data_IF_413380954194
#
_entry.id   IF_413380954194
#
_cell.length_a   1.000
_cell.length_b   1.000
_cell.length_c   1.000
_cell.angle_alpha   90.00
_cell.angle_beta   90.00
_cell.angle_gamma   90.00
#
_symmetry.space_group_name_H-M   'P 1'
#
loop_
_entity.id
_entity.type
_entity.pdbx_description
1 polymer ?
#
# COMPACT_ATOMS: atom_id res chain seq x y z
N UNK A 1 5.27 9.08 17.07
CA UNK A 1 4.35 7.40 16.80
C UNK A 1 5.43 6.52 17.84
N UNK A 2 5.06 5.23 18.60
CA UNK A 2 5.77 4.75 19.63
C UNK A 2 6.46 3.85 19.07
N UNK A 3 7.95 4.13 18.80
CA UNK A 3 9.26 3.70 18.23
C UNK A 3 8.75 2.05 18.17
N UNK A 4 8.34 1.86 19.55
CA UNK A 4 8.54 0.25 19.62
C UNK A 4 7.79 -0.62 19.12
N UNK A 5 6.47 -0.04 18.49
CA UNK A 5 5.50 -0.81 18.13
C UNK A 5 6.04 -0.60 16.54
N UNK A 6 6.34 0.76 15.82
CA UNK A 6 6.89 0.41 14.34
C UNK A 6 7.97 -0.68 14.28
N UNK A 7 9.11 -0.70 14.87
CA UNK A 7 9.79 -1.97 15.37
C UNK A 7 8.93 -3.23 15.33
N UNK A 8 8.14 -3.33 15.84
CA UNK A 8 7.68 -5.18 15.54
C UNK A 8 6.61 -5.11 14.56
N UNK A 9 6.18 -4.17 13.85
CA UNK A 9 5.93 -4.08 12.66
C UNK A 9 6.86 -4.43 11.34
N UNK A 10 7.43 -3.49 11.77
CA UNK A 10 8.79 -3.91 10.42
C UNK A 10 9.67 -5.63 10.67
N UNK A 11 9.33 -5.84 11.75
CA UNK A 11 9.65 -7.23 12.36
C UNK A 11 8.88 -8.34 11.58
N UNK A 12 7.62 -7.86 10.82
CA UNK A 12 6.50 -8.67 10.61
C UNK A 12 5.67 -9.45 11.79
N UNK A 13 5.74 -9.16 12.97
CA UNK A 13 5.11 -9.90 14.16
C UNK A 13 3.65 -9.72 14.19
N UNK A 14 2.71 -10.90 14.19
CA UNK A 14 1.62 -10.82 14.26
C UNK A 14 1.15 -10.18 15.13
N UNK A 15 -0.47 -9.73 15.94
CA UNK A 15 -0.51 -9.60 17.01
C UNK A 15 -0.27 -10.36 17.86
N UNK A 16 -0.69 -12.26 17.63
CA UNK A 16 -0.73 -13.27 18.64
C UNK A 16 0.96 -12.75 19.24
N UNK A 17 1.83 -12.94 18.90
CA UNK A 17 3.47 -12.64 19.23
C UNK A 17 4.06 -11.32 19.42
N UNK A 18 3.05 -10.12 19.85
CA UNK A 18 3.56 -9.18 20.55
C UNK A 18 3.67 -9.38 21.68
N UNK A 19 5.11 -8.13 22.17
CA UNK A 19 4.79 -8.34 23.80
C UNK A 19 3.77 -7.85 24.41
N UNK A 20 3.10 -7.80 25.52
CA UNK A 20 2.45 -7.26 26.39
C UNK A 20 2.73 -5.67 26.92
N UNK A 21 3.90 -5.12 26.87
CA UNK A 21 4.04 -3.88 26.71
C UNK A 21 3.61 -3.19 25.61
N UNK A 22 3.86 -4.10 24.08
CA UNK A 22 3.27 -3.02 23.24
C UNK A 22 1.86 -3.13 23.51
N UNK A 23 0.93 -4.31 23.49
CA UNK A 23 -0.19 -4.93 23.64
C UNK A 23 -0.86 -3.50 24.15
N UNK A 24 -0.85 -2.93 25.81
CA UNK A 24 -0.86 -2.25 26.59
C UNK A 24 -0.57 -1.25 25.75
N UNK A 25 -0.02 -0.60 25.45
CA UNK A 25 0.48 0.99 24.44
C UNK A 25 -0.11 0.98 23.46
N UNK A 26 -0.85 0.03 22.53
CA UNK A 26 -2.15 0.26 21.96
C UNK A 26 -3.61 -0.05 22.27
N UNK A 27 -3.63 -0.27 23.34
CA UNK A 27 -5.33 -0.77 24.41
C UNK A 27 -5.71 -1.80 24.28
N UNK A 28 -4.97 -2.96 24.34
CA UNK A 28 -4.91 -4.90 23.94
C UNK A 28 -6.34 -4.15 22.63
N UNK A 29 -6.15 -3.65 21.93
CA UNK A 29 -7.51 -3.40 20.75
C UNK A 29 -6.60 -4.22 19.63
N UNK A 30 -6.90 -5.08 18.74
CA UNK A 30 -6.14 -5.99 17.43
C UNK A 30 -6.49 -4.59 16.33
N UNK A 31 -7.63 -4.23 16.61
CA UNK A 31 -8.25 -3.43 15.58
C UNK A 31 -7.46 -2.11 15.62
N UNK A 32 -6.98 -1.32 17.07
CA UNK A 32 -5.99 -0.63 16.83
C UNK A 32 -4.43 -0.68 16.14
N UNK A 33 -4.04 -2.23 16.77
CA UNK A 33 -2.89 -2.31 15.64
C UNK A 33 -2.78 -2.46 14.09
N UNK A 34 -3.99 -2.99 13.46
CA UNK A 34 -4.14 -3.31 12.12
C UNK A 34 -4.09 -1.76 11.30
N UNK A 35 -4.79 -0.68 12.20
CA UNK A 35 -4.63 0.39 11.65
C UNK A 35 -3.43 1.32 11.37
N UNK A 36 -2.76 1.01 12.55
CA UNK A 36 -1.32 1.27 12.70
C UNK A 36 -0.38 0.68 12.16
N UNK A 37 -0.76 -0.87 11.64
CA UNK A 37 -0.41 -1.70 10.31
C UNK A 37 0.05 -1.00 9.13
N UNK A 38 -1.54 -0.61 8.93
CA UNK A 38 -1.79 -0.23 7.38
C UNK A 38 -0.89 1.47 7.64
N UNK A 39 -1.19 2.31 8.25
CA UNK A 39 -1.01 3.69 8.17
C UNK A 39 0.40 3.68 8.35
N UNK A 40 1.52 2.74 8.96
CA UNK A 40 2.70 2.54 8.62
C UNK A 40 3.68 2.01 7.23
N UNK A 41 2.34 1.33 7.12
CA UNK A 41 2.91 0.33 5.16
C UNK A 41 2.72 1.06 4.88
N UNK A 42 1.76 2.45 4.42
CA UNK A 42 1.25 3.64 3.55
C UNK A 42 2.52 4.82 4.10
N UNK A 43 3.21 4.78 5.23
CA UNK A 43 3.93 6.14 5.18
C UNK A 43 5.57 5.41 4.84
N UNK A 44 5.49 4.16 4.70
CA UNK A 44 6.90 3.82 4.72
C UNK A 44 6.59 2.77 2.67
N UNK A 45 5.92 2.93 2.12
CA UNK A 45 5.76 2.74 0.85
C UNK A 45 5.93 0.69 0.94
N UNK A 46 5.38 0.29 1.82
CA UNK A 46 5.55 -1.12 2.17
C UNK A 46 4.85 -1.71 0.94
N UNK A 47 5.16 -3.25 0.19
CA UNK A 47 4.26 -3.76 -0.30
C UNK A 47 3.63 -5.03 0.21
N UNK A 48 2.52 -5.41 -0.82
CA UNK A 48 1.37 -5.99 -0.30
C UNK A 48 1.90 -7.57 0.24
N UNK A 49 2.73 -8.15 -0.84
CA UNK A 49 2.96 -9.09 -0.93
C UNK A 49 3.64 -10.31 0.11
N UNK A 50 4.59 -9.75 1.11
CA UNK A 50 5.50 -10.32 2.30
C UNK A 50 4.84 -9.44 3.17
N UNK A 51 4.06 -8.64 3.45
CA UNK A 51 3.99 -8.08 4.71
C UNK A 51 2.51 -8.01 5.43
N UNK A 52 2.29 -7.52 6.58
CA UNK A 52 1.34 -8.01 7.79
C UNK A 52 -0.30 -7.55 6.70
N UNK A 53 -0.01 -6.56 6.16
CA UNK A 53 -1.09 -5.65 5.17
C UNK A 53 -1.68 -6.88 4.54
N UNK A 54 -1.28 -7.73 4.30
CA UNK A 54 -2.36 -8.95 3.53
C UNK A 54 -3.72 -9.91 4.88
N UNK A 55 -3.43 -9.18 6.19
CA UNK A 55 -4.08 -10.34 7.16
C UNK A 55 -5.11 -8.90 7.01
N UNK A 56 -5.06 -7.53 7.16
CA UNK A 56 -5.91 -6.40 6.96
C UNK A 56 -6.48 -5.61 6.04
N UNK A 57 -5.91 -6.07 4.76
CA UNK A 57 -6.82 -5.98 4.19
C UNK A 57 -6.63 -7.21 2.77
N UNK A 58 -8.12 -7.35 2.38
CA UNK A 58 -7.84 -8.48 1.61
C UNK A 58 -7.91 -7.74 -0.10
N UNK A 59 -7.73 -6.59 -0.21
CA UNK A 59 -7.84 -6.19 -1.02
C UNK A 59 -6.94 -5.40 -1.93
N UNK A 60 -5.68 -6.04 -2.74
CA UNK A 60 -4.84 -5.46 -3.18
C UNK A 60 -4.92 -4.61 -3.37
N UNK A 61 -5.49 -4.12 -4.63
CA UNK A 61 -5.61 -2.89 -4.96
C UNK A 61 -6.42 -1.87 -4.47
N UNK A 62 -7.45 -1.73 -3.65
CA UNK A 62 -7.77 -1.35 -2.44
C UNK A 62 -6.50 -0.12 -1.71
N UNK A 63 -5.82 -0.95 -1.13
CA UNK A 63 -4.51 -0.99 -0.98
C UNK A 63 -3.67 -0.02 -1.11
N UNK A 64 -3.49 0.01 -2.64
CA UNK A 64 -2.23 0.74 -2.96
C UNK A 64 -3.24 1.92 -3.92
N UNK A 65 -4.50 1.77 -4.12
CA UNK A 65 -5.17 3.17 -4.19
C UNK A 65 -4.92 4.03 -3.12
N UNK A 66 -5.27 4.02 -1.56
CA UNK A 66 -4.57 4.42 -0.42
C UNK A 66 -3.30 5.03 -0.53
N UNK A 67 -2.29 4.08 -0.80
CA UNK A 67 -1.11 4.66 -0.89
C UNK A 67 -1.07 5.91 -1.89
N UNK A 68 -1.81 5.49 -3.01
CA UNK A 68 -1.09 6.64 -4.26
C UNK A 68 -2.08 8.11 -3.68
N UNK A 69 -3.31 7.81 -2.97
CA UNK A 69 -3.68 8.89 -2.60
C UNK A 69 -2.83 9.85 -1.58
N UNK A 70 -2.40 8.72 -0.35
CA UNK A 70 -1.75 9.33 0.35
C UNK A 70 -0.04 9.97 0.04
N UNK A 71 0.44 9.76 -1.15
CA UNK A 71 1.73 10.24 -1.73
C UNK A 71 1.20 11.59 -2.61
N UNK A 72 -0.41 11.18 -3.50
CA UNK A 72 -0.28 13.05 -3.74
C UNK A 72 -0.53 13.57 -2.93
N UNK A 73 -1.50 13.95 -2.16
CA UNK A 73 -1.49 14.99 -0.44
C UNK A 73 -0.45 14.87 -0.29
N UNK A 74 0.82 13.57 0.13
CA UNK A 74 2.30 14.73 0.71
C UNK A 74 3.76 14.72 -0.53
N UNK A 75 2.93 14.64 -1.68
CA UNK A 75 3.55 15.44 -2.52
C UNK A 75 4.79 14.63 -2.63
N UNK A 76 4.77 13.51 -2.57
CA UNK A 76 6.13 12.92 -2.42
C UNK A 76 5.72 12.05 -4.20
N UNK A 77 6.97 12.18 -4.45
CA UNK A 77 7.52 11.70 -6.14
C UNK A 77 7.03 10.45 -6.73
N UNK A 78 6.43 10.18 -7.44
CA UNK A 78 6.13 8.88 -8.32
C UNK A 78 6.98 7.93 -7.70
N UNK A 79 6.46 6.75 -6.82
CA UNK A 79 7.25 5.50 -6.52
C UNK A 79 7.85 4.72 -7.60
N UNK A 80 8.58 4.55 -8.42
CA UNK A 80 9.08 3.45 -9.47
C UNK A 80 9.23 2.01 -8.65
N UNK A 81 9.36 2.02 -7.90
CA UNK A 81 9.50 0.36 -7.24
C UNK A 81 8.11 -0.18 -7.10
N UNK A 82 6.83 0.44 -7.25
CA UNK A 82 5.34 0.21 -7.03
C UNK A 82 4.92 0.71 -9.00
N UNK A 83 5.67 0.79 -9.64
CA UNK A 83 5.37 0.95 -10.94
C UNK A 83 5.11 -0.12 -12.09
N UNK A 84 5.31 -1.75 -11.33
CA UNK A 84 5.00 -3.31 -11.69
C UNK A 84 3.95 -2.47 -11.58
N UNK A 85 3.31 -2.64 -10.50
CA UNK A 85 2.22 -3.07 -9.61
C UNK A 85 1.14 -2.26 -10.37
N UNK A 86 1.67 -1.00 -10.36
CA UNK A 86 0.75 0.24 -10.72
C UNK A 86 0.15 -0.30 -12.48
N UNK A 87 1.40 -0.99 -13.30
CA UNK A 87 0.71 -0.89 -14.83
C UNK A 87 0.22 -2.20 -14.92
N UNK A 88 0.44 -3.15 -14.15
CA UNK A 88 0.10 -4.47 -13.95
C UNK A 88 -1.48 -4.99 -13.18
N UNK A 89 -1.48 -4.33 -12.20
CA UNK A 89 -2.61 -4.56 -11.16
C UNK A 89 -3.63 -3.34 -11.58
N UNK A 90 -3.40 -2.25 -11.96
CA UNK A 90 -4.23 -1.07 -11.86
C UNK A 90 -4.50 -0.81 -13.76
N UNK A 91 -3.24 -1.19 -14.38
CA UNK A 91 -3.73 -0.60 -15.98
C UNK A 91 -3.63 0.92 -16.29
N UNK A 92 -2.60 1.13 -15.40
CA UNK A 92 -1.88 2.70 -15.49
C UNK A 92 -0.59 2.76 -16.36
N UNK A 93 -0.33 2.99 -17.45
CA UNK A 93 0.86 3.06 -18.13
C UNK A 93 1.16 4.64 -17.56
N UNK A 94 2.29 5.06 -17.38
CA UNK A 94 3.21 6.04 -17.18
C UNK A 94 3.83 6.71 -17.91
N UNK A 95 3.44 6.29 -19.18
CA UNK A 95 3.74 7.22 -20.07
C UNK A 95 2.13 8.39 -19.96
N UNK A 96 1.10 7.91 -19.87
CA UNK A 96 -0.49 8.22 -20.42
C UNK A 96 -0.41 8.91 -18.94
N UNK A 97 -0.51 10.40 -19.08
CA UNK A 97 -0.87 10.82 -18.11
C UNK A 97 -2.53 10.96 -18.35
N UNK A 98 -3.08 11.14 -19.06
CA UNK A 98 -4.87 11.02 -19.47
C UNK A 98 -4.78 9.72 -20.07
N UNK A 99 -6.00 9.53 -19.21
CA UNK A 99 -6.98 7.94 -19.57
C UNK A 99 -7.57 8.28 -21.42
N UNK A 100 -7.79 9.35 -21.19
CA UNK A 100 -8.46 9.83 -22.56
C UNK A 100 -7.42 9.75 -24.05
N UNK A 101 -6.35 9.32 -23.89
CA UNK A 101 -5.32 9.05 -24.71
C UNK A 101 -5.13 7.67 -25.80
N UNK A 102 -5.82 6.94 -24.77
CA UNK A 102 -5.77 5.13 -25.03
C UNK A 102 -7.23 5.03 -25.78
N UNK A 103 -8.53 5.81 -26.31
CA UNK A 103 -9.25 5.38 -26.91
C UNK A 103 -8.96 5.81 -28.81
N UNK A 104 -8.01 5.78 -29.08
CA UNK A 104 -7.40 5.95 -30.16
C UNK A 104 -6.99 4.46 -30.79
N UNK A 105 -7.81 3.44 -31.28
CA UNK A 105 -7.70 2.45 -31.79
C UNK A 105 -7.01 2.51 -33.37
N UNK A 106 -6.18 1.95 -33.56
CA UNK A 106 -5.82 1.80 -35.02
C UNK A 106 -6.71 0.59 -35.72
N UNK A 107 -8.03 1.35 -36.24
CA UNK A 107 -9.07 1.37 -37.42
C UNK A 107 -8.02 1.43 -38.43
N UNK A 108 -7.07 0.28 -39.40
CA UNK A 108 -6.60 1.04 -40.38
C UNK A 108 -5.95 -0.34 -41.25
N UNK A 109 -7.00 -0.41 -41.98
CA UNK A 109 -6.96 -1.35 -43.11
C UNK A 109 -5.46 -1.88 -43.46
N UNK A 110 -5.12 -3.87 -43.35
CA UNK A 110 -4.31 -4.28 -44.33
C UNK A 110 -4.89 -5.05 -45.36
N UNK A 111 -4.61 -5.47 -46.90
CA UNK A 111 -5.02 -5.67 -47.77
C UNK A 111 -4.68 -6.92 -47.93
#
# INVERSE_FOLDING_TARGET
MNIDVEFHIRQNYPWSKLPGSVRQSLGNSQREYEKHVLLYSIRNQLRYRNNLVRYVKKDERKYYEELLKYSREHLMLYPFHLSDIMVKGLQVCPVCVDKESCKAGPGGQQQ
#
